data_IF_357118966964
#
_entry.id   IF_357118966964
#
_cell.length_a   1.000
_cell.length_b   1.000
_cell.length_c   1.000
_cell.angle_alpha   90.00
_cell.angle_beta   90.00
_cell.angle_gamma   90.00
#
_symmetry.space_group_name_H-M   'P 1'
#
loop_
_entity.id
_entity.type
_entity.pdbx_description
1 polymer ?
#
# COMPACT_ATOMS: atom_id res chain seq x y z
N UNK A 1 -23.57 -60.01 24.87
CA UNK A 1 -23.30 -60.15 23.79
C UNK A 1 -23.34 -58.73 23.16
N UNK A 2 -22.63 -58.76 22.37
CA UNK A 2 -21.63 -57.26 21.63
C UNK A 2 -22.06 -56.97 19.96
N UNK A 3 -22.80 -55.97 19.65
CA UNK A 3 -23.52 -55.74 18.24
C UNK A 3 -22.66 -54.28 18.35
N UNK A 4 -21.20 -54.51 17.83
CA UNK A 4 -20.83 -53.74 16.94
C UNK A 4 -21.48 -51.92 16.56
N UNK A 5 -20.98 -51.26 16.68
CA UNK A 5 -21.63 -49.68 16.04
C UNK A 5 -20.62 -49.99 14.88
N UNK A 6 -21.79 -49.91 13.73
CA UNK A 6 -20.82 -49.47 12.13
C UNK A 6 -20.52 -48.25 12.05
N UNK A 7 -18.92 -47.86 12.12
CA UNK A 7 -18.60 -46.69 12.28
C UNK A 7 -18.31 -46.60 10.34
N UNK A 8 -19.05 -45.48 9.84
CA UNK A 8 -19.18 -45.78 8.43
C UNK A 8 -17.54 -44.92 8.39
N UNK A 9 -16.79 -45.52 6.93
CA UNK A 9 -15.87 -44.92 7.23
C UNK A 9 -16.31 -43.03 6.40
N UNK A 10 -15.44 -42.17 7.23
CA UNK A 10 -15.51 -40.85 7.08
C UNK A 10 -15.08 -40.39 5.98
N UNK A 11 -15.93 -39.74 5.27
CA UNK A 11 -15.36 -39.70 3.91
C UNK A 11 -14.52 -38.93 3.51
N UNK A 12 -13.03 -38.17 3.15
CA UNK A 12 -12.43 -37.50 3.57
C UNK A 12 -12.57 -36.24 3.30
N UNK A 13 -12.80 -35.07 4.50
CA UNK A 13 -13.56 -33.66 4.23
C UNK A 13 -12.20 -33.06 3.73
N UNK A 14 -12.54 -32.99 2.12
CA UNK A 14 -11.96 -32.38 1.22
C UNK A 14 -11.74 -30.59 1.69
N UNK A 15 -10.73 -30.25 2.42
CA UNK A 15 -10.58 -28.99 3.52
C UNK A 15 -10.27 -27.81 2.04
N UNK A 16 -11.71 -27.57 1.55
CA UNK A 16 -11.76 -26.68 0.79
C UNK A 16 -10.92 -24.54 1.23
N UNK A 17 -9.77 -24.91 0.74
CA UNK A 17 -9.09 -23.29 1.25
C UNK A 17 -10.12 -22.69 0.78
N UNK A 18 -10.56 -22.30 2.08
CA UNK A 18 -11.52 -21.00 1.79
C UNK A 18 -10.54 -19.78 1.44
N UNK A 19 -10.47 -19.02 0.28
CA UNK A 19 -9.82 -18.20 -0.11
C UNK A 19 -10.26 -16.81 0.37
N UNK A 20 -9.83 -15.90 1.30
CA UNK A 20 -10.57 -14.33 1.62
C UNK A 20 -11.04 -13.61 0.14
N UNK A 21 -11.55 -13.99 -0.87
CA UNK A 21 -12.19 -13.19 -1.67
C UNK A 21 -12.64 -11.80 -1.67
N UNK A 22 -13.02 -11.53 0.06
CA UNK A 22 -13.81 -10.46 0.55
C UNK A 22 -13.13 -9.16 0.41
N UNK A 23 -11.21 -9.18 0.41
CA UNK A 23 -10.13 -8.36 0.31
C UNK A 23 -10.57 -7.96 -1.38
N UNK A 24 -11.16 -8.56 -2.62
CA UNK A 24 -10.66 -8.33 -3.83
C UNK A 24 -11.94 -7.41 -4.05
N UNK A 25 -12.52 -6.77 -3.49
CA UNK A 25 -13.51 -6.12 -4.20
C UNK A 25 -12.37 -4.47 -3.44
N UNK A 26 -11.31 -4.28 -2.56
CA UNK A 26 -11.17 -3.19 -1.77
C UNK A 26 -9.62 -2.98 -2.40
N UNK A 27 -8.94 -4.23 -2.88
CA UNK A 27 -7.47 -4.59 -3.00
C UNK A 27 -7.30 -3.24 -4.57
N UNK A 28 -8.25 -3.24 -5.63
CA UNK A 28 -7.67 -2.39 -6.85
C UNK A 28 -7.93 -0.84 -6.30
N UNK A 29 -8.77 -0.21 -5.37
CA UNK A 29 -8.64 1.00 -5.00
C UNK A 29 -6.98 1.18 -3.85
N UNK A 30 -7.02 0.17 -3.33
CA UNK A 30 -5.59 0.44 -2.22
C UNK A 30 -4.33 0.20 -2.91
N UNK A 31 -4.55 -0.52 -4.37
CA UNK A 31 -3.20 -0.71 -5.38
C UNK A 31 -3.48 0.83 -5.97
N UNK A 32 -4.33 1.19 -6.69
CA UNK A 32 -4.40 2.49 -7.36
C UNK A 32 -4.05 3.45 -6.39
N UNK A 33 -4.40 4.04 -5.16
CA UNK A 33 -4.19 4.91 -3.79
C UNK A 33 -2.15 4.57 -3.39
N UNK A 34 -1.89 3.13 -3.67
CA UNK A 34 0.04 2.81 -3.23
C UNK A 34 0.54 3.72 -4.61
N UNK A 35 -0.18 3.29 -6.14
CA UNK A 35 0.86 3.69 -7.21
C UNK A 35 0.77 5.52 -7.64
N UNK A 36 -0.70 5.81 -7.07
CA UNK A 36 -1.00 6.97 -7.30
C UNK A 36 -0.90 8.20 -6.51
N UNK A 37 -0.90 7.65 -5.61
CA UNK A 37 -0.90 9.08 -4.17
C UNK A 37 0.04 8.55 -3.75
N UNK A 38 0.39 7.86 -2.93
CA UNK A 38 1.66 7.56 -1.88
C UNK A 38 3.41 7.24 -2.48
N UNK A 39 3.00 6.55 -3.50
CA UNK A 39 4.47 6.40 -4.10
C UNK A 39 5.28 7.97 -4.68
N UNK A 40 3.68 8.76 -5.34
CA UNK A 40 4.40 9.96 -5.73
C UNK A 40 4.66 10.69 -4.59
N UNK A 41 4.06 10.89 -3.97
CA UNK A 41 4.26 11.81 -2.68
C UNK A 41 5.11 11.64 -1.90
N UNK A 42 5.59 10.40 -1.62
CA UNK A 42 6.93 9.84 -0.96
C UNK A 42 8.22 10.58 -2.06
N UNK A 43 7.85 10.26 -3.68
CA UNK A 43 8.90 10.81 -4.34
C UNK A 43 9.23 12.63 -3.98
N UNK A 44 7.92 13.03 -4.06
CA UNK A 44 8.10 14.24 -4.17
C UNK A 44 8.75 14.84 -2.38
N UNK A 45 8.17 14.18 -1.29
CA UNK A 45 8.91 14.72 0.09
C UNK A 45 10.45 14.26 -0.27
N UNK A 46 11.02 12.87 -0.96
CA UNK A 46 12.55 12.87 -1.01
C UNK A 46 13.09 13.61 -1.86
N UNK A 47 12.25 14.23 -2.71
CA UNK A 47 13.13 15.35 -3.40
C UNK A 47 12.91 16.67 -2.80
N UNK A 48 12.20 17.08 -2.04
CA UNK A 48 12.28 18.46 -1.49
C UNK A 48 13.25 18.68 -0.59
N UNK A 49 13.93 16.89 0.03
CA UNK A 49 15.44 17.07 0.89
C UNK A 49 16.18 16.62 0.08
N UNK A 50 16.47 16.64 -1.12
CA UNK A 50 17.82 16.34 -2.14
C UNK A 50 18.35 17.32 -2.96
N UNK A 51 19.22 17.59 -3.31
CA UNK A 51 19.97 18.69 -4.07
C UNK A 51 19.84 17.95 -5.37
N UNK A 52 20.19 18.78 -5.93
CA UNK A 52 20.50 18.07 -8.41
C UNK A 52 21.44 17.30 -8.19
N UNK A 53 22.74 17.20 -7.13
CA UNK A 53 23.63 16.59 -7.12
C UNK A 53 22.78 14.91 -6.15
N UNK A 54 21.98 14.56 -5.55
CA UNK A 54 21.62 14.02 -4.98
C UNK A 54 21.66 13.82 -3.41
N UNK A 55 22.54 14.58 -2.44
CA UNK A 55 23.01 15.06 -1.31
C UNK A 55 21.50 15.43 -0.74
N UNK A 56 21.75 15.27 1.06
CA UNK A 56 20.63 15.68 1.45
C UNK A 56 21.14 17.00 2.22
N UNK A 57 19.80 18.17 1.37
CA UNK A 57 20.32 19.51 1.68
C UNK A 57 18.50 20.00 2.35
N UNK A 58 18.47 21.57 2.52
CA UNK A 58 17.41 21.97 3.20
C UNK A 58 17.53 23.64 2.30
N UNK A 59 18.06 23.74 1.07
CA UNK A 59 18.30 24.49 -0.20
C UNK A 59 16.47 24.61 -0.61
N UNK A 60 16.16 23.37 -1.12
CA UNK A 60 14.64 23.70 -1.82
C UNK A 60 13.08 23.82 -1.04
N UNK A 61 13.76 24.04 0.24
CA UNK A 61 12.52 24.35 1.12
C UNK A 61 12.86 25.76 1.62
N UNK A 62 14.18 26.03 1.51
CA UNK A 62 14.78 27.76 1.45
C UNK A 62 14.05 28.46 0.17
N UNK A 63 14.33 27.74 -0.60
CA UNK A 63 13.94 28.63 -1.91
C UNK A 63 12.55 28.84 -2.14
N UNK A 64 11.61 27.96 -1.68
CA UNK A 64 9.80 27.59 -1.28
C UNK A 64 9.61 29.44 -0.80
N UNK A 65 10.33 29.78 0.11
CA UNK A 65 9.99 30.78 0.66
C UNK A 65 10.41 32.18 0.08
N UNK A 66 11.13 32.15 -1.12
CA UNK A 66 11.54 33.23 -1.70
C UNK A 66 10.74 33.99 -2.13
N UNK A 67 11.18 35.71 -2.28
CA UNK A 67 10.03 36.40 -2.72
C UNK A 67 8.96 36.34 -4.14
N UNK A 68 10.18 35.86 -5.01
CA UNK A 68 9.55 35.50 -6.23
C UNK A 68 8.88 34.25 -6.47
N UNK A 69 8.76 33.36 -6.16
CA UNK A 69 7.60 32.78 -5.70
C UNK A 69 6.36 32.83 -4.91
N UNK A 70 6.54 33.06 -3.79
CA UNK A 70 5.45 34.06 -3.56
C UNK A 70 4.53 34.76 -4.18
N UNK A 71 5.50 35.68 -5.31
CA UNK A 71 4.96 36.47 -6.01
C UNK A 71 4.02 35.91 -7.43
N UNK A 72 3.80 34.35 -7.42
CA UNK A 72 3.24 33.72 -8.38
C UNK A 72 1.55 33.48 -7.92
N UNK A 73 1.46 33.98 -6.90
CA UNK A 73 0.51 33.74 -6.58
C UNK A 73 -0.69 35.33 -5.89
N UNK A 74 -0.14 36.26 -6.21
CA UNK A 74 -0.94 37.30 -6.25
C UNK A 74 -0.42 38.18 -7.96
#
# INVERSE_FOLDING_TARGET
MSQTASVRPGAPEISRLRLPLHWLGVAPFFIFALLFLILPTIGLIAGAFKNAAGDYTLDNIIALSQPKLAAAYW
#
